data_IF_111218243693
#
_entry.id   IF_111218243693
#
_cell.length_a   1.000
_cell.length_b   1.000
_cell.length_c   1.000
_cell.angle_alpha   90.00
_cell.angle_beta   90.00
_cell.angle_gamma   90.00
#
_symmetry.space_group_name_H-M   'P 1'
#
loop_
_entity.id
_entity.type
_entity.pdbx_description
1 polymer ?
#
# COMPACT_ATOMS: atom_id res chain seq x y z
N UNK A 1 -26.99 -8.43 4.74
CA UNK A 1 -26.71 -7.49 5.05
C UNK A 1 -25.39 -7.17 4.97
N UNK A 2 -24.97 -6.16 4.42
CA UNK A 2 -23.60 -5.80 4.09
C UNK A 2 -23.01 -6.11 4.97
N UNK A 3 -21.69 -6.77 4.35
CA UNK A 3 -20.46 -6.89 5.68
C UNK A 3 -19.89 -5.56 6.04
N UNK A 4 -19.54 -4.71 5.41
CA UNK A 4 -19.10 -3.39 5.34
C UNK A 4 -19.83 -1.93 5.08
N UNK A 5 -19.83 -1.31 5.60
CA UNK A 5 -20.76 0.12 5.54
C UNK A 5 -19.42 1.29 5.28
N UNK A 6 -18.27 1.09 5.77
CA UNK A 6 -17.56 1.71 5.48
C UNK A 6 -16.06 0.76 4.96
N UNK A 7 -15.32 2.27 4.17
CA UNK A 7 -14.09 1.57 3.48
C UNK A 7 -13.19 2.76 3.79
N UNK A 8 -11.88 2.32 4.96
CA UNK A 8 -10.52 2.97 5.48
C UNK A 8 -9.17 2.57 4.30
N UNK A 9 -8.66 3.85 4.12
CA UNK A 9 -7.28 3.21 3.50
C UNK A 9 -6.51 3.64 4.42
N UNK A 10 -5.92 3.45 5.04
CA UNK A 10 -4.25 3.54 6.28
C UNK A 10 -3.28 3.20 5.19
N UNK A 11 -1.86 3.90 5.47
CA UNK A 11 -0.63 3.51 4.75
C UNK A 11 -0.18 5.07 3.91
N UNK A 12 0.84 4.12 2.71
CA UNK A 12 1.70 5.62 2.22
C UNK A 12 1.72 5.66 0.96
N UNK A 13 2.07 5.30 -0.09
CA UNK A 13 2.48 6.19 -1.42
C UNK A 13 1.65 4.79 -2.25
N UNK A 14 1.17 3.56 -2.12
CA UNK A 14 0.92 2.51 -2.28
C UNK A 14 -0.77 2.77 -2.15
N UNK A 15 -1.21 3.56 -1.91
CA UNK A 15 -2.87 3.49 -1.55
C UNK A 15 -3.23 5.08 -2.25
N UNK A 16 -2.23 5.78 -2.20
CA UNK A 16 -2.56 7.45 -2.87
C UNK A 16 -2.77 7.11 -4.46
N UNK A 17 -3.78 8.67 -5.07
CA UNK A 17 -4.07 8.82 -6.19
C UNK A 17 -2.31 9.40 -6.69
N UNK A 18 -1.82 9.99 -6.33
CA UNK A 18 -1.21 10.91 -7.00
C UNK A 18 0.11 10.43 -7.94
N UNK A 19 0.79 8.97 -7.78
CA UNK A 19 2.15 8.85 -8.66
C UNK A 19 0.80 7.89 -9.46
N UNK A 20 -0.13 7.20 -9.94
CA UNK A 20 -0.64 6.72 -10.69
C UNK A 20 -1.61 7.89 -11.68
N UNK A 21 -1.51 8.77 -11.74
CA UNK A 21 -2.18 9.53 -12.05
C UNK A 21 -1.25 10.65 -12.87
N UNK A 22 0.02 11.17 -12.17
CA UNK A 22 1.10 11.81 -13.13
C UNK A 22 1.54 10.29 -13.88
N UNK A 23 1.59 8.74 -13.74
CA UNK A 23 1.83 8.49 -14.88
C UNK A 23 0.74 8.62 -16.18
N UNK A 24 -0.38 8.37 -15.63
CA UNK A 24 -1.03 8.46 -16.58
C UNK A 24 -1.78 9.75 -17.24
N UNK A 25 -0.64 11.01 -16.90
CA UNK A 25 -0.50 12.03 -18.08
C UNK A 25 -1.67 13.42 -16.94
N UNK A 26 -2.47 13.00 -16.08
CA UNK A 26 -3.56 13.53 -16.02
C UNK A 26 -3.27 14.87 -14.89
N UNK A 27 -2.29 14.84 -14.82
CA UNK A 27 -1.08 16.09 -13.94
C UNK A 27 0.35 16.47 -14.38
N UNK A 28 0.06 17.74 -14.51
CA UNK A 28 1.23 18.33 -14.93
C UNK A 28 2.57 18.06 -13.77
N UNK A 29 3.45 17.35 -13.98
CA UNK A 29 4.70 16.55 -12.66
C UNK A 29 4.90 18.22 -12.51
N UNK A 30 5.48 19.23 -12.55
CA UNK A 30 5.65 20.72 -12.40
C UNK A 30 4.49 21.21 -11.36
N UNK A 31 3.30 21.21 -11.74
CA UNK A 31 2.53 21.43 -10.57
C UNK A 31 2.46 20.76 -9.70
N UNK A 32 2.56 19.27 -9.77
CA UNK A 32 1.83 18.15 -8.86
C UNK A 32 3.15 18.94 -7.79
N UNK A 33 4.71 19.03 -7.97
CA UNK A 33 5.57 18.80 -7.13
C UNK A 33 5.33 20.33 -6.33
N UNK A 34 4.81 21.58 -7.35
CA UNK A 34 4.74 22.52 -6.55
C UNK A 34 3.27 22.40 -5.51
N UNK A 35 2.66 21.34 -5.47
CA UNK A 35 1.06 21.77 -4.41
C UNK A 35 1.51 20.24 -3.77
N UNK A 36 2.43 19.55 -3.80
CA UNK A 36 2.21 18.79 -2.67
C UNK A 36 2.04 19.16 -1.24
N UNK A 37 1.19 19.37 -0.37
CA UNK A 37 0.13 18.20 0.08
C UNK A 37 -0.79 18.38 -0.40
N UNK A 38 -1.36 19.43 -0.84
CA UNK A 38 -2.65 19.62 -1.70
C UNK A 38 -3.45 19.96 -2.85
N UNK A 39 -2.95 18.71 -3.52
CA UNK A 39 -3.27 18.10 -4.55
C UNK A 39 -4.61 17.60 -4.60
N UNK A 40 -5.72 18.52 -4.21
CA UNK A 40 -6.69 18.15 -4.55
C UNK A 40 -7.50 18.49 -5.64
N UNK A 41 -7.59 17.21 -6.43
CA UNK A 41 -8.34 17.27 -7.94
C UNK A 41 -7.29 16.00 -8.92
N UNK A 42 -6.77 15.36 -8.37
CA UNK A 42 -6.26 14.23 -9.08
C UNK A 42 -7.23 13.15 -9.46
N UNK A 43 -7.11 12.69 -10.63
CA UNK A 43 -8.23 11.58 -10.60
C UNK A 43 -8.48 10.39 -9.82
N UNK A 44 -8.66 10.07 -9.49
CA UNK A 44 -8.90 8.64 -8.32
C UNK A 44 -8.69 7.61 -8.90
N UNK A 45 -7.31 7.33 -9.16
CA UNK A 45 -6.89 6.40 -9.80
C UNK A 45 -6.07 5.40 -9.31
N UNK A 46 -5.73 5.61 -7.85
CA UNK A 46 -5.04 5.29 -6.94
C UNK A 46 -5.63 3.61 -6.48
N UNK A 47 -4.60 3.16 -5.76
CA UNK A 47 -5.02 1.11 -5.58
C UNK A 47 -5.98 1.31 -4.59
N UNK A 48 -6.38 2.37 -3.72
CA UNK A 48 -7.43 2.88 -2.62
C UNK A 48 -9.14 3.13 -3.19
N UNK A 49 -8.33 4.36 -3.67
CA UNK A 49 -9.89 4.57 -4.96
C UNK A 49 -10.42 4.03 -6.00
N UNK A 50 -9.30 3.15 -6.83
CA UNK A 50 -9.74 2.01 -7.65
C UNK A 50 -10.64 0.91 -6.96
N UNK A 51 -10.35 0.82 -5.47
CA UNK A 51 -10.85 -0.67 -4.75
C UNK A 51 -12.56 -0.12 -4.43
N UNK A 52 -12.37 1.48 -4.09
CA UNK A 52 -13.18 2.18 -3.69
C UNK A 52 -14.41 1.93 -4.74
N UNK A 53 -14.24 2.91 -5.98
CA UNK A 53 -14.79 3.08 -7.34
C UNK A 53 -14.23 2.41 -8.45
N UNK A 54 -14.52 1.34 -9.23
CA UNK A 54 -13.42 1.73 -10.64
C UNK A 54 -13.63 2.90 -11.58
N UNK A 55 -12.89 2.91 -12.17
CA UNK A 55 -12.66 4.00 -13.27
C UNK A 55 -12.68 3.40 -14.61
N UNK A 56 -14.24 3.21 -15.07
CA UNK A 56 -14.47 2.33 -16.44
C UNK A 56 -13.64 2.21 -17.49
N UNK A 57 -13.13 4.64 -17.56
CA UNK A 57 -12.32 4.63 -18.38
C UNK A 57 -11.33 4.09 -18.97
N UNK A 58 -10.29 4.13 -17.65
CA UNK A 58 -9.15 3.89 -17.55
C UNK A 58 -9.24 1.92 -17.47
N UNK A 59 -10.18 1.54 -16.77
CA UNK A 59 -9.82 0.01 -16.26
C UNK A 59 -11.22 -0.97 -16.91
N UNK A 60 -11.74 -0.59 -18.10
CA UNK A 60 -13.54 -1.23 -18.19
C UNK A 60 -13.95 -2.57 -17.80
N UNK A 61 -12.23 -3.78 -17.76
CA UNK A 61 -12.53 -5.17 -17.52
C UNK A 61 -12.80 -4.72 -15.81
N UNK A 62 -12.76 -4.32 -15.47
CA UNK A 62 -13.27 -4.81 -14.01
C UNK A 62 -14.97 -3.18 -13.32
N UNK A 63 -15.25 -2.88 -14.95
CA UNK A 63 -16.90 -2.62 -14.48
C UNK A 63 -17.95 -3.37 -13.53
N UNK A 64 -18.00 -2.62 -12.75
CA UNK A 64 -19.58 -3.31 -11.01
C UNK A 64 -18.46 -4.35 -10.61
N UNK A 65 -16.82 -4.51 -10.53
CA UNK A 65 -15.88 -4.98 -9.36
C UNK A 65 -15.16 -4.30 -8.88
N UNK A 66 -15.69 -3.31 -7.62
CA UNK A 66 -15.59 -2.74 -6.75
C UNK A 66 -16.27 -2.40 -5.53
N UNK A 67 -15.97 -1.67 -4.96
CA UNK A 67 -16.99 -2.38 -3.19
C UNK A 67 -18.10 -1.19 -3.32
N UNK A 68 -17.78 0.09 -4.22
CA UNK A 68 -19.41 0.98 -3.86
C UNK A 68 -20.54 -0.56 -5.02
N UNK A 69 -20.16 -0.92 -5.82
CA UNK A 69 -21.05 -1.81 -6.85
C UNK A 69 -21.21 -3.71 -5.45
N UNK A 70 -20.21 -4.07 -5.15
CA UNK A 70 -20.73 -5.29 -4.26
C UNK A 70 -21.49 -4.58 -3.05
N UNK A 71 -21.30 -3.71 -2.56
CA UNK A 71 -21.33 -3.30 -1.15
C UNK A 71 -22.28 -1.58 -0.91
N UNK A 72 -23.82 -2.06 -1.39
CA UNK A 72 -24.72 -0.65 -1.36
C UNK A 72 -24.38 0.26 -0.33
N UNK A 73 -24.07 2.10 -0.45
CA UNK A 73 -23.64 3.11 0.50
C UNK A 73 -23.10 3.01 1.11
N UNK A 74 -21.67 1.97 0.93
CA UNK A 74 -20.34 2.00 2.01
C UNK A 74 -19.68 3.58 1.50
N UNK A 75 -19.40 3.95 2.36
CA UNK A 75 -18.81 5.55 2.71
C UNK A 75 -16.84 5.24 2.23
N UNK A 76 -15.80 6.02 2.27
CA UNK A 76 -14.94 5.72 2.02
C UNK A 76 -13.77 7.07 2.73
N UNK A 77 -12.90 6.42 3.27
CA UNK A 77 -11.87 7.48 4.12
C UNK A 77 -10.45 7.15 3.22
N UNK A 78 -9.55 8.19 2.78
CA UNK A 78 -8.15 7.77 2.69
C UNK A 78 -7.74 9.07 3.14
N UNK A 79 -7.35 8.57 4.02
CA UNK A 79 -5.94 9.07 5.25
C UNK A 79 -4.94 8.46 4.52
N UNK A 80 -4.01 7.71 4.12
CA UNK A 80 -3.02 7.25 3.64
C UNK A 80 -2.23 8.73 3.09
N UNK A 81 -0.63 8.47 3.01
CA UNK A 81 -0.08 9.97 3.14
C UNK A 81 1.51 9.59 2.59
N UNK A 82 1.72 10.25 1.25
CA UNK A 82 2.86 10.20 0.51
C UNK A 82 4.06 9.79 1.55
N UNK A 83 5.16 8.67 1.55
CA UNK A 83 6.36 8.95 2.24
C UNK A 83 5.93 8.50 3.53
N UNK A 84 4.76 8.25 3.98
CA UNK A 84 4.24 7.80 5.65
C UNK A 84 5.00 5.99 5.94
N UNK A 85 5.53 5.96 7.29
CA UNK A 85 6.09 5.48 8.14
C UNK A 85 4.72 4.89 9.12
N UNK A 86 5.49 3.48 9.63
CA UNK A 86 4.20 3.24 10.94
C UNK A 86 4.53 3.72 11.75
N UNK A 87 4.98 5.05 12.28
CA UNK A 87 5.14 6.00 13.37
C UNK A 87 3.74 6.89 12.96
N UNK A 88 4.02 7.21 11.51
CA UNK A 88 3.06 8.52 11.16
C UNK A 88 1.89 7.37 10.67
N UNK A 89 1.22 6.43 10.81
CA UNK A 89 -0.15 6.08 11.10
C UNK A 89 -0.25 5.95 11.73
N UNK A 90 0.46 5.94 12.89
CA UNK A 90 -0.06 5.92 14.13
C UNK A 90 -0.43 7.46 14.75
N UNK A 91 0.56 8.29 14.72
CA UNK A 91 0.64 9.28 14.75
C UNK A 91 0.19 10.52 14.40
N UNK A 92 -0.26 10.46 12.93
CA UNK A 92 -0.89 11.37 12.43
C UNK A 92 -2.30 10.80 11.56
N UNK A 93 -2.46 9.63 10.86
CA UNK A 93 -3.19 9.13 10.38
C UNK A 93 -4.38 8.82 11.30
N UNK A 94 -4.43 7.66 11.95
CA UNK A 94 -5.09 7.32 12.77
C UNK A 94 -5.54 8.27 14.35
N UNK A 95 -4.76 9.60 14.34
CA UNK A 95 -5.85 10.83 15.07
C UNK A 95 -6.62 11.67 14.16
N UNK A 96 -6.63 11.09 13.07
CA UNK A 96 -7.54 12.12 12.12
C UNK A 96 -8.86 11.25 12.45
N UNK A 97 -9.31 10.20 13.03
CA UNK A 97 -10.32 9.31 12.86
C UNK A 97 -10.70 8.99 14.22
N UNK A 98 -11.98 8.59 14.44
CA UNK A 98 -13.04 8.50 15.54
C UNK A 98 -12.90 7.00 15.98
N UNK A 99 -12.98 6.55 17.06
CA UNK A 99 -13.18 4.99 17.10
C UNK A 99 -14.52 4.85 17.19
N UNK A 100 -14.48 3.43 16.46
CA UNK A 100 -16.43 2.70 16.08
C UNK A 100 -15.83 1.69 16.31
N UNK A 101 -17.46 1.42 16.52
CA UNK A 101 -17.86 -0.18 15.93
C UNK A 101 -18.47 -0.51 14.65
N UNK A 102 -18.41 0.25 14.08
CA UNK A 102 -18.84 0.06 12.86
C UNK A 102 -18.53 -0.58 11.40
N UNK A 103 -19.36 -1.46 10.94
CA UNK A 103 -18.80 -2.42 10.32
C UNK A 103 -17.66 -1.97 8.92
N UNK A 104 -16.27 -1.79 9.37
CA UNK A 104 -15.12 -1.52 8.37
C UNK A 104 -14.55 -2.44 7.79
N UNK A 105 -14.37 -2.09 6.40
CA UNK A 105 -13.08 -3.08 5.66
C UNK A 105 -11.53 -1.61 5.48
N UNK A 106 -10.78 -2.09 6.17
CA UNK A 106 -9.87 -1.41 6.30
C UNK A 106 -8.17 -1.97 5.42
N UNK A 107 -7.84 -1.02 4.40
CA UNK A 107 -6.49 -2.05 3.63
C UNK A 107 -5.36 -0.59 4.45
N UNK A 108 -4.30 -1.46 4.96
CA UNK A 108 -2.90 -0.92 5.41
C UNK A 108 -1.82 -1.28 4.32
N UNK A 109 -1.03 -0.46 3.85
CA UNK A 109 0.05 -0.60 2.99
C UNK A 109 1.40 0.34 4.19
N UNK A 110 1.99 -0.62 4.45
CA UNK A 110 3.09 0.33 5.17
C UNK A 110 4.19 -0.55 5.72
N UNK A 111 5.75 0.32 6.18
CA UNK A 111 6.83 -0.63 6.24
C UNK A 111 7.82 -0.52 4.90
N UNK A 112 7.59 -0.08 3.68
CA UNK A 112 8.11 0.23 2.75
C UNK A 112 9.34 1.60 3.06
N UNK A 113 9.14 2.53 3.14
CA UNK A 113 9.59 3.62 3.78
C UNK A 113 10.75 3.62 5.05
N UNK A 114 9.92 2.92 5.53
CA UNK A 114 10.63 2.46 7.13
C UNK A 114 12.19 2.15 7.04
N UNK A 115 11.76 1.12 5.79
CA UNK A 115 13.43 -0.12 5.59
C UNK A 115 14.08 0.51 4.86
N UNK A 116 13.42 1.74 4.04
CA UNK A 116 14.48 2.86 2.76
C UNK A 116 15.04 3.61 3.52
N UNK A 117 14.28 4.16 4.61
CA UNK A 117 14.81 5.14 5.21
C UNK A 117 16.08 4.52 6.58
N UNK A 118 15.86 3.30 6.70
CA UNK A 118 16.52 3.19 7.32
C UNK A 118 18.04 2.41 6.99
N UNK A 119 17.96 1.84 5.46
CA UNK A 119 18.98 1.33 4.80
C UNK A 119 20.04 2.85 4.45
N UNK A 120 19.07 4.31 4.10
CA UNK A 120 19.49 5.59 3.72
C UNK A 120 20.58 6.26 4.28
N UNK A 121 20.43 5.44 6.41
CA UNK A 121 21.22 6.13 7.45
C UNK A 121 22.54 5.40 7.13
N UNK A 122 22.73 4.43 6.39
CA UNK A 122 23.99 3.49 6.66
C UNK A 122 24.11 2.70 7.43
N UNK A 123 23.74 1.88 8.21
CA UNK A 123 23.51 1.27 9.98
C UNK A 123 24.93 0.13 8.85
N UNK A 124 25.32 -0.68 9.93
CA UNK A 124 25.92 -1.71 9.77
C UNK A 124 24.88 -2.62 9.91
N UNK A 125 25.28 -4.14 9.43
CA UNK A 125 24.19 -5.30 8.73
C UNK A 125 23.24 -5.69 10.14
N UNK A 126 24.28 -5.79 11.29
CA UNK A 126 23.64 -5.99 12.55
C UNK A 126 22.67 -5.00 13.39
N UNK A 127 22.94 -3.97 12.74
CA UNK A 127 21.77 -2.81 13.17
C UNK A 127 20.56 -2.49 12.13
N UNK A 128 20.84 -2.71 11.42
CA UNK A 128 20.18 -2.76 10.47
C UNK A 128 18.71 -3.93 10.60
N UNK A 129 19.55 -5.23 10.45
CA UNK A 129 18.22 -6.45 11.42
C UNK A 129 17.72 -6.30 12.48
N UNK A 130 18.57 -5.19 13.42
CA UNK A 130 17.65 -4.89 14.72
C UNK A 130 16.94 -3.61 14.23
N UNK A 131 16.65 -3.02 13.33
CA UNK A 131 16.04 -2.06 12.83
C UNK A 131 14.90 -2.28 12.54
N UNK A 132 15.07 -3.55 11.35
CA UNK A 132 13.99 -4.05 11.22
C UNK A 132 12.85 -4.84 12.43
N UNK A 133 13.39 -4.95 12.68
CA UNK A 133 12.56 -5.83 14.05
C UNK A 133 11.81 -5.05 15.01
N UNK A 134 12.58 -4.00 14.95
CA UNK A 134 12.30 -2.72 15.96
C UNK A 134 10.89 -1.88 14.72
N UNK A 135 11.20 -2.46 13.60
CA UNK A 135 9.98 -2.09 12.83
C UNK A 135 8.89 -2.93 12.61
N UNK A 136 8.88 -4.37 12.47
CA UNK A 136 7.93 -5.01 12.70
C UNK A 136 7.06 -5.27 14.33
N UNK A 137 7.78 -4.84 15.42
CA UNK A 137 7.24 -4.84 16.61
C UNK A 137 6.19 -3.56 16.67
N UNK A 138 6.92 -2.39 16.09
CA UNK A 138 6.14 -1.18 15.82
C UNK A 138 4.97 -1.62 15.14
N UNK A 139 5.00 -2.32 13.81
CA UNK A 139 3.99 -2.95 12.82
C UNK A 139 2.53 -3.44 13.92
N UNK A 140 2.93 -4.69 14.60
CA UNK A 140 2.16 -5.03 15.27
C UNK A 140 1.63 -4.41 15.87
N UNK A 141 1.86 -3.09 17.36
CA UNK A 141 1.43 -2.44 18.11
C UNK A 141 0.56 -1.64 17.27
N UNK A 142 0.84 -0.97 15.74
CA UNK A 142 -0.38 -0.72 15.20
C UNK A 142 -1.43 -1.07 14.47
N UNK A 143 -1.20 -2.60 14.25
CA UNK A 143 -2.24 -3.27 13.76
C UNK A 143 -3.37 -3.72 14.72
N UNK A 144 -2.63 -3.58 16.24
CA UNK A 144 -3.46 -3.95 17.59
C UNK A 144 -3.96 -2.77 17.67
N UNK A 145 -3.28 -1.62 17.74
CA UNK A 145 -4.70 -0.31 17.82
C UNK A 145 -5.25 -0.04 16.91
N UNK A 146 -4.90 0.02 15.66
CA UNK A 146 -6.28 -0.58 14.65
C UNK A 146 -7.25 -1.12 15.09
N UNK A 147 -7.24 -2.51 15.47
CA UNK A 147 -8.11 -3.36 16.08
C UNK A 147 -8.79 -2.69 17.32
N UNK A 148 -8.21 -2.52 17.93
CA UNK A 148 -8.88 -1.64 18.85
C UNK A 148 -9.74 -0.54 18.49
N UNK A 149 -9.41 0.31 17.98
CA UNK A 149 -10.34 1.52 17.36
C UNK A 149 -11.37 1.29 16.72
N UNK A 150 -11.29 -0.03 16.04
CA UNK A 150 -12.06 -0.12 14.95
C UNK A 150 -12.53 -1.76 14.98
N UNK A 151 -13.59 -2.01 15.99
CA UNK A 151 -13.61 -3.36 17.04
C UNK A 151 -14.62 -4.21 16.34
N UNK A 152 -15.21 -3.82 15.24
CA UNK A 152 -15.98 -4.13 13.93
C UNK A 152 -15.21 -4.23 12.51
N UNK A 153 -13.95 -4.43 12.56
CA UNK A 153 -13.45 -4.33 11.03
C UNK A 153 -12.90 -5.40 10.47
N UNK A 154 -12.89 -5.38 9.56
CA UNK A 154 -12.00 -6.45 8.87
C UNK A 154 -10.67 -5.97 8.55
N UNK A 155 -9.28 -5.92 8.81
CA UNK A 155 -7.76 -5.32 7.92
C UNK A 155 -7.55 -6.53 7.43
N UNK A 156 -7.04 -5.53 5.88
CA UNK A 156 -6.38 -6.00 4.98
C UNK A 156 -4.89 -5.59 4.91
N UNK A 157 -4.13 -6.48 5.20
CA UNK A 157 -2.40 -6.47 5.15
C UNK A 157 -1.91 -6.61 4.32
N UNK A 158 -1.02 -5.59 3.62
CA UNK A 158 -0.64 -5.47 2.15
C UNK A 158 0.91 -6.16 2.49
N UNK A 159 1.90 -6.66 2.10
CA UNK A 159 3.36 -6.85 2.26
C UNK A 159 3.71 -6.07 0.93
N UNK A 160 4.97 -5.12 1.56
CA UNK A 160 5.58 -4.49 0.53
C UNK A 160 6.47 -5.17 -0.66
N UNK A 161 5.68 -4.18 -2.14
CA UNK A 161 6.53 -4.50 -3.31
C UNK A 161 8.16 -4.81 -3.25
N UNK A 162 8.94 -5.08 -4.24
CA UNK A 162 10.28 -5.25 -4.53
C UNK A 162 10.46 -4.85 -5.88
N UNK A 163 10.70 -3.56 -6.21
CA UNK A 163 11.07 -2.82 -7.75
C UNK A 163 12.02 -3.55 -8.45
N UNK A 164 13.19 -4.32 -7.27
CA UNK A 164 14.59 -4.36 -8.44
C UNK A 164 14.59 -6.07 -8.73
N UNK A 165 13.37 -6.81 -8.10
CA UNK A 165 12.85 -7.93 -8.94
C UNK A 165 14.47 -9.03 -7.98
N UNK A 166 14.38 -8.74 -6.83
CA UNK A 166 15.37 -9.28 -6.35
C UNK A 166 16.58 -9.22 -5.99
N UNK A 167 17.07 -8.22 -6.96
CA UNK A 167 18.47 -7.74 -7.15
C UNK A 167 18.92 -6.75 -6.38
N UNK A 168 18.38 -5.94 -5.67
CA UNK A 168 18.50 -4.61 -4.04
C UNK A 168 18.53 -3.39 -4.82
N UNK A 169 19.11 -3.60 -6.46
CA UNK A 169 19.31 -2.39 -7.13
C UNK A 169 17.98 -1.67 -8.05
N UNK A 170 18.19 -0.05 -7.51
CA UNK A 170 16.88 0.25 -8.28
C UNK A 170 17.42 1.54 -8.45
N UNK A 171 17.44 2.23 -9.73
CA UNK A 171 18.07 3.54 -10.05
C UNK A 171 17.55 4.18 -9.64
N UNK A 172 18.30 4.92 -8.84
CA UNK A 172 17.83 6.33 -8.91
C UNK A 172 17.72 6.14 -6.87
N UNK A 173 17.78 5.22 -6.21
CA UNK A 173 17.40 5.21 -4.73
C UNK A 173 19.06 4.21 -4.69
N UNK A 174 19.37 5.32 -3.65
CA UNK A 174 20.79 5.20 -2.84
C UNK A 174 21.95 4.20 -3.94
N UNK A 175 22.02 5.05 -5.03
CA UNK A 175 22.89 4.33 -6.12
C UNK A 175 24.61 4.22 -5.73
N UNK A 176 24.98 5.08 -4.69
CA UNK A 176 25.79 4.91 -3.90
C UNK A 176 26.46 3.88 -3.15
N UNK A 177 25.62 3.32 -2.25
CA UNK A 177 24.94 2.27 -0.91
C UNK A 177 25.39 1.10 -1.52
N UNK A 178 25.22 1.15 -2.99
CA UNK A 178 25.04 -0.55 -3.67
C UNK A 178 23.56 -1.09 -3.52
N UNK A 179 23.55 -2.79 -3.81
CA UNK A 179 21.98 -2.68 -3.20
C UNK A 179 21.62 -3.11 -2.37
N UNK A 180 20.62 -2.35 -2.02
CA UNK A 180 19.24 -2.98 -1.01
C UNK A 180 19.37 -4.32 -0.53
N UNK A 181 19.23 -4.34 0.83
CA UNK A 181 19.39 -5.98 1.46
C UNK A 181 17.69 -6.48 1.10
N UNK A 182 17.92 -7.02 0.14
CA UNK A 182 16.66 -7.61 0.11
C UNK A 182 15.84 -8.84 1.19
N UNK A 183 17.00 -9.29 1.84
CA UNK A 183 16.90 -10.76 2.21
C UNK A 183 16.01 -9.79 4.20
N UNK A 184 16.17 -8.10 3.63
CA UNK A 184 15.76 -7.70 5.02
C UNK A 184 14.14 -7.38 4.62
N UNK A 185 13.81 -7.01 3.51
CA UNK A 185 12.85 -6.87 2.84
C UNK A 185 11.29 -7.96 3.16
N UNK A 186 12.52 -9.07 2.70
CA UNK A 186 11.79 -10.73 2.59
C UNK A 186 11.37 -11.24 4.24
N UNK A 187 12.34 -10.83 5.52
CA UNK A 187 11.46 -11.19 6.56
C UNK A 187 10.54 -9.97 7.34
N UNK A 188 10.61 -8.74 6.86
CA UNK A 188 9.43 -8.37 7.04
C UNK A 188 7.95 -8.48 6.73
N UNK A 189 8.14 -8.70 5.32
CA UNK A 189 7.27 -9.02 4.52
C UNK A 189 6.52 -10.71 4.94
N UNK A 190 7.43 -11.49 5.34
CA UNK A 190 7.14 -12.86 6.09
C UNK A 190 6.60 -12.84 7.41
N UNK A 191 6.59 -11.63 8.02
CA UNK A 191 6.25 -10.87 9.35
C UNK A 191 5.07 -10.59 8.90
N UNK A 192 4.57 -9.86 8.36
CA UNK A 192 3.31 -9.18 7.84
C UNK A 192 2.51 -10.24 7.57
N UNK A 193 3.17 -11.57 6.49
CA UNK A 193 1.96 -12.53 6.30
C UNK A 193 1.75 -13.72 7.52
N UNK A 194 2.90 -14.31 8.33
CA UNK A 194 2.48 -14.60 9.64
C UNK A 194 1.43 -14.02 10.27
N UNK A 195 1.72 -12.68 10.53
CA UNK A 195 0.33 -11.69 11.31
C UNK A 195 -1.08 -12.06 10.79
N UNK A 196 -0.71 -12.03 9.30
CA UNK A 196 -2.42 -11.82 8.89
C UNK A 196 -2.91 -12.89 8.55
N UNK A 197 -2.13 -14.17 8.92
CA UNK A 197 -2.63 -15.55 8.71
C UNK A 197 -3.04 -15.91 10.64
N UNK A 198 -2.13 -15.34 11.45
CA UNK A 198 -2.66 -15.49 12.71
C UNK A 198 -3.66 -14.77 13.22
N UNK A 199 -4.03 -13.76 13.01
CA UNK A 199 -5.36 -12.92 13.50
C UNK A 199 -6.21 -12.94 12.66
N UNK A 200 -7.23 -13.23 13.50
CA UNK A 200 -8.40 -13.27 13.37
C UNK A 200 -8.89 -11.76 12.62
N UNK A 201 -10.11 -12.27 11.55
CA UNK A 201 -10.69 -11.23 10.88
C UNK A 201 -9.46 -10.14 9.91
N UNK A 202 -8.58 -10.76 9.56
CA UNK A 202 -7.27 -10.32 8.92
C UNK A 202 -6.87 -11.33 7.77
N UNK A 203 -6.93 -9.79 6.66
CA UNK A 203 -7.09 -10.69 4.95
C UNK A 203 -5.61 -10.85 4.84
N UNK A 204 -5.15 -11.16 4.06
CA UNK A 204 -3.13 -10.91 3.52
C UNK A 204 -3.83 -10.46 1.88
N UNK A 205 -3.04 -9.52 1.84
CA UNK A 205 -2.67 -9.15 0.20
C UNK A 205 -1.18 -8.99 -0.10
N UNK A 206 -1.11 -10.40 -0.61
CA UNK A 206 0.41 -10.65 -1.12
C UNK A 206 0.99 -9.77 -1.95
N UNK A 207 1.07 -8.72 -2.23
CA UNK A 207 1.45 -7.63 -3.24
C UNK A 207 3.18 -7.51 -4.04
N UNK A 208 3.43 -8.39 -2.81
CA UNK A 208 5.58 -8.46 -3.00
C UNK A 208 5.21 -9.75 -4.04
N UNK A 209 4.71 -10.82 -3.85
CA UNK A 209 4.70 -12.05 -4.84
C UNK A 209 4.00 -11.69 -6.29
N UNK A 210 2.93 -11.19 -6.30
CA UNK A 210 2.25 -10.55 -7.21
C UNK A 210 3.33 -9.34 -8.06
N UNK A 211 3.64 -8.74 -7.74
CA UNK A 211 4.54 -7.72 -8.62
C UNK A 211 6.10 -8.16 -9.21
N UNK A 212 6.62 -9.58 -8.08
CA UNK A 212 7.96 -9.70 -8.85
C UNK A 212 7.87 -10.05 -10.62
N UNK A 213 8.78 -9.58 -11.11
CA UNK A 213 8.63 -9.89 -12.62
C UNK A 213 8.51 -8.53 -13.38
N UNK A 214 7.63 -7.74 -13.02
CA UNK A 214 7.42 -6.41 -13.30
C UNK A 214 7.96 -5.13 -12.25
N UNK A 215 8.97 -5.30 -12.25
CA UNK A 215 10.20 -3.89 -11.68
C UNK A 215 10.98 -3.83 -12.56
N UNK A 216 12.29 -3.42 -12.13
CA UNK A 216 13.57 -2.86 -13.06
C UNK A 216 14.39 -3.58 -14.48
N UNK A 217 13.83 -4.98 -13.42
CA UNK A 217 14.36 -5.76 -14.54
C UNK A 217 13.43 -6.22 -15.87
N UNK A 218 12.31 -5.79 -15.84
CA UNK A 218 11.31 -6.12 -16.87
C UNK A 218 11.51 -4.95 -17.96
N UNK A 219 11.15 -5.14 -19.17
CA UNK A 219 11.17 -4.22 -20.08
C UNK A 219 9.75 -3.32 -19.73
N UNK A 220 10.05 -2.18 -19.73
CA UNK A 220 9.62 -0.31 -19.79
C UNK A 220 7.69 -0.98 -20.17
N UNK A 221 7.44 -1.28 -20.91
CA UNK A 221 6.15 -2.20 -21.25
C UNK A 221 4.95 -2.33 -20.17
N UNK A 222 6.31 -3.28 -19.57
CA UNK A 222 5.54 -4.55 -18.60
C UNK A 222 5.73 -4.21 -17.08
N UNK A 223 6.36 -3.21 -16.63
CA UNK A 223 6.42 -2.35 -15.53
C UNK A 223 5.13 -1.83 -15.23
N UNK A 224 5.23 -1.91 -13.47
CA UNK A 224 4.34 -1.63 -12.95
C UNK A 224 4.40 -0.36 -11.61
N UNK A 225 5.48 0.13 -11.82
CA UNK A 225 6.69 1.07 -11.28
C UNK A 225 6.52 2.05 -12.27
N UNK A 226 6.12 3.56 -11.49
CA UNK A 226 6.27 5.11 -12.28
C UNK A 226 7.58 5.29 -12.66
N UNK A 227 7.97 5.66 -13.93
CA UNK A 227 8.80 5.45 -14.86
C UNK A 227 9.68 6.81 -14.17
N UNK A 228 9.43 7.84 -13.68
CA UNK A 228 10.28 8.84 -13.01
C UNK A 228 10.59 8.82 -11.43
N UNK A 229 10.00 7.83 -10.81
CA UNK A 229 10.36 6.80 -9.21
C UNK A 229 9.85 5.67 -9.55
N UNK A 230 11.06 4.72 -9.42
CA UNK A 230 10.74 3.23 -9.73
C UNK A 230 10.45 2.58 -7.94
N UNK A 231 10.28 3.40 -7.57
CA UNK A 231 9.53 3.22 -5.72
C UNK A 231 8.34 3.36 -5.89
N UNK A 232 7.43 3.79 -6.91
CA UNK A 232 6.33 4.57 -6.90
C UNK A 232 5.26 3.70 -7.86
N UNK A 233 4.11 3.29 -7.06
CA UNK A 233 3.20 2.22 -8.11
C UNK A 233 2.79 3.43 -9.72
N UNK A 234 3.21 2.98 -11.01
CA UNK A 234 2.58 3.61 -11.93
C UNK A 234 0.55 3.01 -12.17
N UNK A 235 -0.18 4.15 -12.86
CA UNK A 235 -1.40 3.64 -13.00
C UNK A 235 -2.04 1.92 -13.22
N UNK A 236 -0.70 1.08 -13.91
CA UNK A 236 -1.25 -0.19 -13.37
C UNK A 236 -0.58 -0.82 -12.76
N UNK A 237 0.18 -0.55 -12.19
CA UNK A 237 0.48 -0.62 -10.45
C UNK A 237 -0.80 -0.55 -9.82
N UNK A 238 -1.08 0.57 -9.42
CA UNK A 238 -2.18 0.77 -8.68
C UNK A 238 -3.45 0.13 -9.15
N UNK A 239 -3.82 -0.26 -10.52
CA UNK A 239 -4.58 -1.45 -10.76
C UNK A 239 -4.30 -2.70 -9.87
N UNK A 240 -2.85 -3.53 -10.17
CA UNK A 240 -2.27 -4.82 -9.66
C UNK A 240 -2.58 -4.71 -8.17
N UNK A 241 -2.64 -3.69 -7.60
CA UNK A 241 -2.92 -3.69 -6.10
C UNK A 241 -3.83 -3.70 -5.65
N UNK A 242 -5.22 -3.27 -6.71
CA UNK A 242 -6.66 -3.14 -6.27
C UNK A 242 -6.60 -4.50 -6.51
N UNK A 243 -6.20 -4.99 -7.37
CA UNK A 243 -6.81 -6.51 -8.34
C UNK A 243 -6.21 -7.46 -7.24
N UNK A 244 -5.05 -7.73 -5.94
CA UNK A 244 -4.80 -8.78 -4.95
C UNK A 244 -5.61 -8.67 -4.00
N UNK A 245 -6.01 -7.06 -3.85
CA UNK A 245 -6.77 -6.64 -2.62
C UNK A 245 -8.45 -7.53 -3.14
N UNK A 246 -9.29 -7.28 -3.95
CA UNK A 246 -10.30 -7.83 -4.97
C UNK A 246 -10.02 -9.84 -4.80
N UNK A 247 -8.55 -10.01 -4.78
CA UNK A 247 -8.75 -11.53 -4.62
C UNK A 247 -8.51 -12.24 -3.25
N UNK A 248 -7.66 -10.99 -2.56
CA UNK A 248 -8.16 -11.50 -0.92
C UNK A 248 -9.64 -11.42 -0.10
N UNK A 249 -10.19 -10.32 -1.10
CA UNK A 249 -12.00 -10.34 -0.46
C UNK A 249 -12.75 -11.51 -0.88
N UNK A 250 -12.22 -11.80 -1.93
CA UNK A 250 -13.14 -13.05 -2.96
C UNK A 250 -12.45 -14.59 -1.86
N UNK A 251 -11.55 -14.63 -1.75
CA UNK A 251 -11.07 -15.66 -1.11
C UNK A 251 -11.77 -15.94 -0.09
N UNK A 252 -11.91 -14.58 1.16
CA UNK A 252 -12.38 -14.68 2.43
C UNK A 252 -13.94 -14.27 2.42
N UNK A 253 -14.48 -14.36 1.14
CA UNK A 253 -16.25 -14.53 1.15
C UNK A 253 -16.72 -16.45 0.74
N UNK A 254 -15.50 -17.18 0.16
CA UNK A 254 -15.73 -18.26 0.20
C UNK A 254 -15.73 -19.33 0.91
N UNK A 255 -15.19 -18.35 2.40
CA UNK A 255 -14.74 -19.51 3.64
C UNK A 255 -16.41 -19.60 4.24
#
# INVERSE_FOLDING_TARGET
MNPYTRYLALGDSMSIDLYPALDAGQVDVAVALERLPTVGGVAPIGAASLLYQNSEEHWPAYAGDDLISRYRGITFDNVASDGATVGEVFGEQLMQLDETDEPTLITLTIGGNDLLSAYGNRPRRELLERIERDIAEAFDFLVDTIRGRFSNSTLMLATVYDPSDGTGLIPGVYDDLGPLPIEILHRFNDHVRALAIGTPRTLLADVHSHFLGHGVSAPESDRWYWRRSLIEPSARGASEIRTVWLAALDEAAAD
#
